data_IF_634860956928
#
_entry.id   IF_634860956928
#
_cell.length_a   1.000
_cell.length_b   1.000
_cell.length_c   1.000
_cell.angle_alpha   90.00
_cell.angle_beta   90.00
_cell.angle_gamma   90.00
#
_symmetry.space_group_name_H-M   'P 1'
#
loop_
_entity.id
_entity.type
_entity.pdbx_description
1 polymer ?
#
# COMPACT_ATOMS: atom_id res chain seq x y z
N UNK A 1 53.83 47.37 -12.97
CA UNK A 1 52.98 47.12 -14.04
C UNK A 1 52.46 46.18 -12.69
N UNK A 2 50.94 46.66 -12.21
CA UNK A 2 50.46 45.48 -11.12
C UNK A 2 49.96 44.80 -12.03
N UNK A 3 49.76 43.39 -11.26
CA UNK A 3 49.03 42.43 -12.02
C UNK A 3 48.09 41.50 -11.13
N UNK A 4 46.92 42.48 -10.95
CA UNK A 4 45.81 41.69 -10.45
C UNK A 4 45.60 40.75 -11.23
N UNK A 5 45.30 39.66 -11.14
CA UNK A 5 44.58 38.70 -11.64
C UNK A 5 43.69 37.37 -10.76
N UNK A 6 42.51 37.51 -10.47
CA UNK A 6 41.83 36.44 -9.95
C UNK A 6 41.92 35.27 -9.12
N UNK A 7 41.67 34.80 -7.84
CA UNK A 7 41.63 33.64 -7.17
C UNK A 7 40.27 32.95 -8.00
N UNK A 8 40.09 31.70 -8.59
CA UNK A 8 39.05 31.19 -8.76
C UNK A 8 38.94 29.69 -7.29
N UNK A 9 37.80 30.80 -6.69
CA UNK A 9 37.46 30.15 -5.56
C UNK A 9 35.91 28.97 -5.89
N UNK A 10 36.72 27.70 -6.91
CA UNK A 10 35.63 26.37 -6.90
C UNK A 10 35.36 26.17 -5.65
N UNK A 11 33.91 26.87 -5.65
CA UNK A 11 33.04 26.25 -4.53
C UNK A 11 32.47 24.96 -5.11
N UNK A 12 32.78 24.07 -4.75
CA UNK A 12 32.19 22.74 -5.29
C UNK A 12 30.79 22.47 -3.92
N UNK A 13 30.06 23.22 -4.87
CA UNK A 13 28.72 22.35 -3.77
C UNK A 13 28.69 21.40 -4.78
N UNK A 14 28.50 20.62 -3.34
CA UNK A 14 27.86 18.96 -3.12
C UNK A 14 26.84 18.81 -2.90
N UNK A 15 25.86 19.88 -4.30
CA UNK A 15 24.46 19.16 -4.18
C UNK A 15 24.49 17.33 -3.97
N UNK A 16 23.60 17.26 -2.65
CA UNK A 16 23.15 15.86 -2.00
C UNK A 16 21.85 15.82 -3.02
N UNK A 17 21.53 15.28 -4.17
CA UNK A 17 20.44 14.90 -4.81
C UNK A 17 20.05 13.87 -3.65
N UNK A 18 18.53 14.18 -3.28
CA UNK A 18 18.16 13.05 -2.45
C UNK A 18 17.92 11.54 -3.65
N UNK A 19 18.49 10.15 -2.82
CA UNK A 19 18.45 9.28 -3.88
C UNK A 19 17.35 9.13 -3.32
N UNK A 20 16.02 9.01 -4.72
CA UNK A 20 14.62 7.95 -4.35
C UNK A 20 14.87 6.81 -4.27
N UNK A 21 14.96 6.29 -3.34
CA UNK A 21 14.68 4.98 -2.81
C UNK A 21 13.87 4.29 -4.05
N UNK A 22 14.63 2.90 -4.06
CA UNK A 22 13.89 2.36 -5.34
C UNK A 22 12.20 2.06 -4.77
N UNK A 23 11.80 2.26 -3.93
CA UNK A 23 10.20 2.11 -3.42
C UNK A 23 9.50 3.24 -4.20
N UNK A 24 9.83 3.94 -4.44
CA UNK A 24 8.71 5.14 -4.49
C UNK A 24 8.32 4.96 -6.25
N UNK A 25 9.01 4.31 -7.06
CA UNK A 25 8.70 4.04 -8.22
C UNK A 25 7.64 2.78 -8.82
N UNK A 26 7.52 1.40 -7.59
CA UNK A 26 6.45 0.89 -8.03
C UNK A 26 5.07 1.48 -8.87
N UNK A 27 4.02 2.21 -8.63
CA UNK A 27 3.00 3.51 -9.01
C UNK A 27 3.53 3.27 -10.62
N UNK A 28 4.50 3.78 -11.15
CA UNK A 28 4.80 4.26 -12.07
C UNK A 28 4.92 2.91 -13.23
N UNK A 29 5.20 1.73 -12.56
CA UNK A 29 4.76 0.81 -13.16
C UNK A 29 3.53 -0.28 -13.78
N UNK A 30 2.56 0.83 -13.41
CA UNK A 30 1.20 0.73 -13.75
C UNK A 30 0.69 1.05 -14.69
N UNK A 31 0.53 0.49 -15.94
CA UNK A 31 0.49 0.80 -17.21
C UNK A 31 -0.92 1.37 -18.17
N UNK A 32 -1.93 0.61 -16.77
CA UNK A 32 -3.54 0.82 -16.88
C UNK A 32 -3.94 2.08 -16.27
N UNK A 33 -4.51 3.15 -17.51
CA UNK A 33 -4.92 4.49 -17.22
C UNK A 33 -6.17 4.58 -15.77
N UNK A 34 -7.04 3.42 -16.24
CA UNK A 34 -8.22 2.92 -15.15
C UNK A 34 -7.36 2.70 -13.80
N UNK A 35 -6.60 1.53 -13.77
CA UNK A 35 -6.30 1.31 -12.17
C UNK A 35 -5.24 2.14 -11.67
N UNK A 36 -4.69 3.34 -12.87
CA UNK A 36 -3.66 4.34 -12.23
C UNK A 36 -4.13 5.16 -11.70
N UNK A 37 -5.89 5.79 -11.87
CA UNK A 37 -6.41 6.53 -11.47
C UNK A 37 -7.11 6.15 -9.99
N UNK A 38 -7.25 5.33 -9.52
CA UNK A 38 -7.67 4.18 -8.59
C UNK A 38 -6.47 4.31 -7.60
N UNK A 39 -5.43 3.77 -8.21
CA UNK A 39 -4.17 3.34 -7.47
C UNK A 39 -3.74 4.66 -7.04
N UNK A 40 -3.51 6.03 -7.43
CA UNK A 40 -3.21 7.33 -6.90
C UNK A 40 -3.90 7.50 -5.43
N UNK A 41 -5.39 7.82 -5.56
CA UNK A 41 -6.28 8.15 -4.73
C UNK A 41 -5.85 6.70 -3.33
N UNK A 42 -5.92 5.16 -3.91
CA UNK A 42 -5.65 4.42 -3.11
C UNK A 42 -4.34 4.26 -2.00
N UNK A 43 -3.03 4.39 -2.74
CA UNK A 43 -2.13 5.04 -1.82
C UNK A 43 -1.92 5.81 -1.18
N UNK A 44 -2.98 7.16 -0.93
CA UNK A 44 -2.96 8.10 0.17
C UNK A 44 -4.22 7.81 0.97
N UNK A 45 -4.77 6.75 0.96
CA UNK A 45 -5.82 5.94 1.55
C UNK A 45 -5.00 5.18 2.39
N UNK A 46 -4.05 4.31 2.23
CA UNK A 46 -3.37 3.32 2.34
C UNK A 46 -2.22 3.92 3.45
N UNK A 47 -1.76 5.27 2.84
CA UNK A 47 -0.91 5.50 3.87
C UNK A 47 -1.54 6.30 5.00
N UNK A 48 -2.25 6.60 5.35
CA UNK A 48 -3.49 7.07 6.07
C UNK A 48 -4.05 6.13 7.36
N UNK A 49 -4.32 5.15 6.63
CA UNK A 49 -5.36 4.20 7.17
C UNK A 49 -4.74 2.57 7.66
N UNK A 50 -3.37 2.45 6.96
CA UNK A 50 -2.99 1.03 6.96
C UNK A 50 -1.89 1.36 7.00
N UNK A 51 -0.73 1.52 6.87
CA UNK A 51 0.63 1.92 6.43
C UNK A 51 1.50 1.74 7.98
N UNK A 52 0.83 3.07 8.82
CA UNK A 52 1.41 3.18 10.06
C UNK A 52 1.68 1.41 11.19
N UNK A 53 0.63 0.48 10.35
CA UNK A 53 0.80 -0.83 11.03
C UNK A 53 1.15 -1.72 10.02
N UNK A 54 0.94 -2.03 8.44
CA UNK A 54 1.51 -2.83 8.12
C UNK A 54 2.98 -2.16 7.02
N UNK A 55 3.51 -0.77 7.10
CA UNK A 55 4.45 0.19 6.70
C UNK A 55 3.98 0.41 5.26
N UNK A 56 4.72 1.35 4.86
CA UNK A 56 4.62 1.91 3.66
C UNK A 56 4.91 0.57 2.34
N UNK A 57 5.73 -0.05 2.76
CA UNK A 57 6.57 -1.15 1.66
C UNK A 57 5.33 -2.74 1.85
N UNK A 58 4.42 -2.45 2.95
CA UNK A 58 3.86 -3.45 2.97
C UNK A 58 4.30 -4.96 3.91
N UNK A 59 5.43 -4.40 3.98
CA UNK A 59 6.29 -6.03 4.67
C UNK A 59 6.09 -5.81 6.04
N UNK A 60 4.87 -5.16 6.71
CA UNK A 60 4.47 -5.40 8.19
C UNK A 60 5.58 -5.42 9.62
N UNK A 61 5.37 -5.84 10.54
CA UNK A 61 6.65 -5.67 11.74
C UNK A 61 6.65 -6.91 12.34
N UNK A 62 7.23 -7.91 11.91
CA UNK A 62 7.80 -8.98 12.17
C UNK A 62 6.47 -10.13 12.31
N UNK A 63 6.54 -10.43 13.83
CA UNK A 63 5.48 -11.25 14.52
C UNK A 63 4.55 -11.04 14.51
N UNK A 64 4.32 -9.12 14.76
CA UNK A 64 3.15 -8.72 15.75
C UNK A 64 1.99 -8.10 14.28
N UNK A 65 2.56 -7.64 13.28
CA UNK A 65 1.90 -7.21 11.85
C UNK A 65 1.90 -8.01 10.94
N UNK A 66 1.02 -9.10 10.33
CA UNK A 66 1.20 -9.39 8.62
C UNK A 66 1.50 -8.42 7.88
N UNK A 67 2.46 -8.73 7.10
CA UNK A 67 2.79 -7.94 5.63
C UNK A 67 1.50 -8.45 4.86
N UNK A 68 1.39 -7.29 3.66
CA UNK A 68 0.60 -7.81 2.88
C UNK A 68 1.25 -7.53 1.30
N UNK A 69 2.64 -7.37 1.22
CA UNK A 69 3.39 -7.51 -0.29
C UNK A 69 3.75 -9.13 0.15
N UNK A 70 3.40 -9.61 -1.27
CA UNK A 70 3.96 -11.47 -0.74
C UNK A 70 2.97 -12.28 -0.04
N UNK A 71 1.86 -11.58 0.48
CA UNK A 71 1.52 -12.17 1.48
C UNK A 71 0.30 -13.51 0.65
N UNK A 72 0.11 -14.98 1.39
CA UNK A 72 -1.22 -15.84 0.88
C UNK A 72 -2.04 -15.44 1.34
N UNK A 73 -2.03 -14.95 2.41
CA UNK A 73 -3.72 -14.91 2.74
C UNK A 73 -4.36 -13.67 2.70
N UNK A 74 -3.54 -12.36 2.16
CA UNK A 74 -3.66 -11.22 1.33
C UNK A 74 -4.31 -11.54 0.01
N UNK A 75 -3.70 -12.53 -0.61
CA UNK A 75 -4.07 -12.66 -2.24
C UNK A 75 -4.45 -13.82 -2.23
N UNK A 76 -5.32 -14.33 -1.43
CA UNK A 76 -6.43 -15.34 -1.12
C UNK A 76 -7.95 -15.44 -1.61
N UNK A 77 -8.04 -13.67 -1.39
CA UNK A 77 -9.78 -13.49 -1.27
C UNK A 77 -9.55 -12.02 -1.09
N UNK A 78 -10.03 -11.82 -2.40
CA UNK A 78 -10.11 -10.16 -2.89
C UNK A 78 -11.88 -9.47 -1.73
N UNK A 79 -12.63 -10.54 -1.23
CA UNK A 79 -13.88 -10.04 -0.74
C UNK A 79 -13.42 -10.55 0.61
N UNK A 80 -12.85 -11.14 1.26
CA UNK A 80 -12.54 -11.09 2.54
C UNK A 80 -11.43 -10.25 2.91
N UNK A 81 -10.32 -9.52 2.37
CA UNK A 81 -9.53 -8.59 2.40
C UNK A 81 -10.22 -7.23 2.56
N UNK A 82 -11.05 -7.09 1.99
CA UNK A 82 -12.55 -5.92 1.47
C UNK A 82 -13.71 -5.45 2.76
N UNK A 83 -13.65 -6.93 3.44
CA UNK A 83 -14.69 -7.24 4.57
C UNK A 83 -13.25 -6.62 5.73
N UNK A 84 -11.95 -7.15 5.93
CA UNK A 84 -11.30 -6.89 7.21
C UNK A 84 -10.82 -5.48 6.73
N UNK A 85 -10.91 -4.73 5.92
CA UNK A 85 -10.55 -3.21 5.92
C UNK A 85 -11.73 -2.55 6.53
N UNK A 86 -13.07 -2.96 6.64
CA UNK A 86 -13.63 -2.37 6.85
C UNK A 86 -14.90 -2.65 8.32
N UNK A 87 -14.54 -4.14 8.39
CA UNK A 87 -14.86 -4.73 9.74
C UNK A 87 -13.92 -4.64 10.89
N UNK A 88 -12.88 -5.05 10.26
CA UNK A 88 -11.42 -5.30 11.47
C UNK A 88 -11.41 -7.01 11.19
N UNK A 89 -10.62 -7.42 11.71
CA UNK A 89 -10.20 -9.27 11.91
C UNK A 89 -9.96 -9.33 13.38
N UNK A 90 -10.47 -10.34 13.59
CA UNK A 90 -9.52 -11.33 15.04
C UNK A 90 -9.60 -12.61 14.97
N UNK A 91 -8.71 -13.02 16.20
CA UNK A 91 -8.27 -14.55 16.18
C UNK A 91 -7.42 -14.58 14.54
N UNK A 92 -7.03 -15.96 15.18
CA UNK A 92 -5.63 -16.71 14.89
C UNK A 92 -5.80 -16.83 13.49
N UNK A 93 -4.79 -16.41 12.47
CA UNK A 93 -4.61 -15.97 11.11
C UNK A 93 -3.27 -16.84 10.63
N UNK A 94 -2.90 -17.31 9.14
CA UNK A 94 -1.50 -18.06 9.06
C UNK A 94 -1.03 -17.20 7.87
N UNK A 95 0.06 -16.36 7.72
CA UNK A 95 0.10 -15.53 6.68
C UNK A 95 1.86 -16.13 6.61
N UNK A 96 2.29 -16.43 5.17
CA UNK A 96 3.30 -16.72 4.60
C UNK A 96 3.92 -17.92 5.63
N UNK A 97 3.12 -18.84 6.21
CA UNK A 97 3.78 -19.92 7.42
C UNK A 97 4.01 -19.29 8.86
N UNK A 98 3.51 -18.31 9.22
CA UNK A 98 3.85 -17.53 10.19
C UNK A 98 1.97 -17.19 10.86
N UNK A 99 2.00 -17.52 12.23
CA UNK A 99 1.01 -17.89 13.15
C UNK A 99 0.53 -15.84 13.38
N UNK A 100 -0.44 -15.16 13.05
CA UNK A 100 -0.92 -13.93 13.84
C UNK A 100 -2.11 -13.73 14.41
N UNK A 101 -2.05 -13.56 16.05
CA UNK A 101 -3.68 -13.30 16.55
C UNK A 101 -3.90 -11.70 17.38
N UNK A 102 -3.40 -10.85 16.62
CA UNK A 102 -3.51 -9.30 16.90
C UNK A 102 -4.70 -8.97 16.26
N UNK A 103 -5.61 -8.42 16.93
CA UNK A 103 -6.79 -8.20 16.30
C UNK A 103 -6.47 -6.47 15.27
N UNK A 104 -6.68 -6.98 13.68
CA UNK A 104 -6.80 -5.46 13.29
C UNK A 104 -8.37 -4.97 13.60
N UNK A 105 -8.51 -3.67 14.01
CA UNK A 105 -9.30 -2.49 14.19
C UNK A 105 -10.14 -2.51 12.90
N UNK A 106 -11.51 -2.43 13.08
CA UNK A 106 -12.46 -1.65 12.24
C UNK A 106 -12.16 -0.43 11.65
N UNK A 107 -12.50 -0.14 10.47
CA UNK A 107 -12.73 1.34 9.93
C UNK A 107 -14.11 1.72 9.39
N UNK A 108 -15.05 1.91 10.13
CA UNK A 108 -16.55 1.59 9.28
C UNK A 108 -16.59 3.21 8.27
N UNK A 109 -15.59 4.12 8.87
CA UNK A 109 -15.72 5.07 7.95
C UNK A 109 -15.39 5.32 6.81
N UNK A 110 -14.94 3.82 6.34
CA UNK A 110 -14.41 3.64 4.91
C UNK A 110 -15.73 3.08 4.02
N UNK A 111 -15.48 4.66 2.97
CA UNK A 111 -16.74 4.40 2.01
C UNK A 111 -16.22 2.65 1.01
N UNK A 112 -17.48 2.19 0.27
CA UNK A 112 -17.26 1.37 -0.74
C UNK A 112 -16.23 1.95 -1.76
N UNK A 113 -15.86 3.12 -2.52
CA UNK A 113 -14.85 4.35 -2.97
C UNK A 113 -13.97 3.38 -2.71
N UNK A 114 -13.48 4.63 -1.03
CA UNK A 114 -12.43 4.54 -0.83
C UNK A 114 -11.31 3.24 -0.72
N UNK A 115 -12.29 1.63 -0.33
CA UNK A 115 -11.95 0.52 0.24
C UNK A 115 -11.37 0.15 -1.73
N UNK A 116 -12.20 0.43 -2.53
CA UNK A 116 -11.98 -0.26 -3.98
C UNK A 116 -10.64 1.10 -4.66
N UNK A 117 -10.43 1.74 -3.72
CA UNK A 117 -9.32 2.56 -4.58
C UNK A 117 -7.89 1.74 -3.64
N UNK A 118 -7.77 1.82 -1.98
CA UNK A 118 -7.40 0.99 -1.70
C UNK A 118 -6.98 -0.26 -2.15
N UNK A 119 -7.95 -1.13 -2.21
CA UNK A 119 -8.12 -2.48 -2.60
C UNK A 119 -7.29 -2.64 -4.05
N UNK A 120 -7.85 -1.54 -4.89
CA UNK A 120 -6.90 -1.31 -6.22
C UNK A 120 -5.68 -0.79 -6.36
N UNK A 121 -4.81 -0.52 -5.22
CA UNK A 121 -3.76 0.10 -5.18
C UNK A 121 -3.22 -0.82 -4.42
N UNK A 122 -3.24 -2.10 -3.68
CA UNK A 122 -3.02 -3.15 -2.76
C UNK A 122 -2.67 -4.60 -3.73
N UNK A 123 -3.81 -4.65 -5.10
CA UNK A 123 -3.86 -5.48 -6.02
C UNK A 123 -2.88 -5.28 -6.67
N UNK A 124 -2.62 -3.95 -7.43
CA UNK A 124 -1.54 -3.84 -8.51
C UNK A 124 -0.17 -3.46 -8.22
N UNK A 125 0.41 -2.42 -6.81
CA UNK A 125 1.32 -2.22 -6.70
C UNK A 125 2.52 -3.07 -6.36
N UNK A 126 2.18 -4.44 -6.25
CA UNK A 126 3.25 -5.35 -6.30
C UNK A 126 3.21 -6.33 -7.48
N UNK A 127 2.85 -6.05 -8.34
CA UNK A 127 2.63 -6.92 -9.85
C UNK A 127 1.67 -8.01 -9.67
N UNK A 128 0.89 -8.16 -9.19
CA UNK A 128 -0.64 -8.97 -9.44
C UNK A 128 -1.33 -8.84 -10.35
N UNK A 129 -1.57 -7.01 -10.93
CA UNK A 129 -1.94 -6.48 -12.07
C UNK A 129 -3.59 -7.16 -12.06
N UNK A 130 -4.41 -7.08 -10.66
CA UNK A 130 -5.97 -7.76 -10.76
C UNK A 130 -6.31 -6.86 -11.77
N UNK A 131 -5.89 -5.53 -11.83
CA UNK A 131 -6.67 -4.87 -12.91
C UNK A 131 -7.67 -3.47 -11.85
N UNK A 132 -8.75 -3.04 -11.87
CA UNK A 132 -9.66 -2.28 -10.88
C UNK A 132 -10.43 -3.26 -10.23
N UNK A 133 -10.67 -2.94 -9.07
CA UNK A 133 -11.75 -3.01 -8.33
C UNK A 133 -12.47 -2.17 -8.21
N UNK A 134 -13.68 -2.51 -8.49
CA UNK A 134 -15.14 -1.36 -8.33
C UNK A 134 -15.73 -1.26 -7.38
N UNK A 135 -16.19 -0.11 -7.06
CA UNK A 135 -17.21 0.56 -5.75
C UNK A 135 -18.58 -0.50 -6.01
N UNK A 136 -18.67 -1.19 -6.94
CA UNK A 136 -19.65 -1.73 -6.78
C UNK A 136 -19.19 -2.76 -6.30
N UNK A 137 -18.34 -3.77 -7.08
CA UNK A 137 -18.04 -4.69 -6.59
C UNK A 137 -17.60 -5.14 -4.63
N UNK A 138 -17.16 -3.89 -4.07
CA UNK A 138 -16.60 -3.73 -2.77
C UNK A 138 -18.49 -3.53 -2.06
N UNK A 139 -19.36 -2.93 -2.62
CA UNK A 139 -20.54 -2.95 -2.22
C UNK A 139 -21.10 -4.50 -1.87
N UNK A 140 -21.24 -5.13 -3.24
CA UNK A 140 -21.56 -6.69 -3.10
C UNK A 140 -20.68 -7.56 -2.02
N UNK A 141 -19.24 -7.17 -1.96
CA UNK A 141 -18.27 -7.98 -1.08
C UNK A 141 -18.77 -7.76 0.19
N UNK A 142 -19.29 -6.38 0.58
CA UNK A 142 -19.87 -6.15 2.22
C UNK A 142 -20.98 -6.32 2.58
N UNK A 143 -22.17 -6.90 1.99
CA UNK A 143 -23.17 -7.70 1.85
C UNK A 143 -23.23 -8.78 2.71
N UNK A 144 -22.07 -9.98 2.57
CA UNK A 144 -22.41 -10.72 3.82
C UNK A 144 -21.42 -11.37 3.81
N UNK A 145 -20.43 -11.74 5.52
CA UNK A 145 -19.38 -11.82 6.11
C UNK A 145 -18.75 -13.06 5.31
N UNK A 146 -17.50 -13.28 5.08
CA UNK A 146 -16.59 -14.33 4.17
C UNK A 146 -16.70 -15.51 5.35
N UNK A 147 -16.92 -16.75 4.61
CA UNK A 147 -16.33 -17.37 6.01
C UNK A 147 -14.99 -17.79 6.43
N UNK A 148 -14.98 -17.59 7.84
CA UNK A 148 -13.69 -18.17 8.58
C UNK A 148 -12.80 -17.11 8.59
N UNK A 149 -13.26 -15.34 8.54
CA UNK A 149 -12.15 -14.40 8.29
C UNK A 149 -11.87 -14.28 9.48
#
# INVERSE_FOLDING_TARGET
MRKTIFAWLILVGIACSPKSTQEENYLSEISDPDVMKYAIHGKTLYENYCANCHQTDGKGLGKLIPPLRDADYFRASIPRTVWIMKNGQKGEIMVNGQVYDQPMPANPNLKPLDIAQIATYLYNIWGMNEGVITSAEVEKYLQEAPENY
#
